data_IF_712564505371
#
_entry.id   IF_712564505371
#
_cell.length_a   1.000
_cell.length_b   1.000
_cell.length_c   1.000
_cell.angle_alpha   90.00
_cell.angle_beta   90.00
_cell.angle_gamma   90.00
#
_symmetry.space_group_name_H-M   'P 1'
#
loop_
_entity.id
_entity.type
_entity.pdbx_description
1 polymer ?
#
# COMPACT_ATOMS: atom_id res chain seq x y z
N UNK A 1 -13.07 12.73 -3.88
CA UNK A 1 -12.77 10.83 -3.08
C UNK A 1 -13.25 11.19 -1.58
N UNK A 2 -13.76 9.92 -1.50
CA UNK A 2 -14.10 10.02 -0.07
C UNK A 2 -13.21 8.62 1.38
N UNK A 3 -12.16 8.71 1.58
CA UNK A 3 -11.73 7.94 1.80
C UNK A 3 -12.51 7.01 3.16
N UNK A 4 -12.67 7.50 3.39
CA UNK A 4 -13.66 6.64 4.40
C UNK A 4 -14.32 5.64 3.82
N UNK A 5 -15.08 6.35 2.51
CA UNK A 5 -15.94 5.05 2.13
C UNK A 5 -14.95 4.05 1.30
N UNK A 6 -13.84 4.20 0.99
CA UNK A 6 -13.16 3.55 0.04
C UNK A 6 -12.49 2.58 1.18
N UNK A 7 -12.48 2.87 2.31
CA UNK A 7 -12.05 2.09 3.60
C UNK A 7 -13.06 1.11 4.01
N UNK A 8 -14.24 1.48 4.06
CA UNK A 8 -15.78 1.00 4.02
C UNK A 8 -15.87 -0.28 2.77
N UNK A 9 -15.34 0.46 1.92
CA UNK A 9 -15.80 -0.86 0.73
C UNK A 9 -14.70 -1.96 0.77
N UNK A 10 -13.77 -1.48 1.59
CA UNK A 10 -12.62 -2.28 0.65
C UNK A 10 -12.36 -3.64 2.54
N UNK A 11 -13.01 -3.28 3.22
CA UNK A 11 -13.47 -4.15 4.63
C UNK A 11 -14.36 -5.22 4.01
N UNK A 12 -15.13 -5.17 2.66
CA UNK A 12 -15.65 -6.37 1.95
C UNK A 12 -14.80 -6.74 1.27
N UNK A 13 -13.68 -6.99 0.76
CA UNK A 13 -12.91 -7.16 -0.36
C UNK A 13 -12.93 -8.55 0.28
N UNK A 14 -12.52 -9.90 -0.12
CA UNK A 14 -11.86 -11.27 0.56
C UNK A 14 -10.40 -11.18 1.24
N UNK A 15 -10.23 -11.70 2.17
CA UNK A 15 -9.43 -11.84 2.85
C UNK A 15 -8.52 -10.27 3.68
N UNK A 16 -9.47 -9.12 3.37
CA UNK A 16 -9.30 -7.93 4.20
C UNK A 16 -9.69 -8.31 5.94
N UNK A 17 -9.31 -8.26 6.54
CA UNK A 17 -9.05 -8.83 8.08
C UNK A 17 -9.52 -7.39 8.74
N UNK A 18 -8.63 -6.36 8.57
CA UNK A 18 -9.00 -4.73 9.20
C UNK A 18 -8.77 -3.89 7.53
N UNK A 19 -9.63 -2.58 7.89
CA UNK A 19 -9.27 -1.75 6.71
C UNK A 19 -9.92 -0.39 7.23
N UNK A 20 -9.23 0.91 7.74
CA UNK A 20 -9.30 2.32 8.35
C UNK A 20 -8.91 3.14 7.46
N UNK A 21 -9.22 4.47 7.49
CA UNK A 21 -8.86 5.77 6.95
C UNK A 21 -7.95 6.51 7.89
N UNK A 22 -6.76 7.15 7.44
CA UNK A 22 -5.65 8.31 8.42
C UNK A 22 -5.67 9.00 7.76
N UNK A 23 -5.36 10.10 8.20
CA UNK A 23 -4.86 11.37 7.88
C UNK A 23 -3.25 11.28 8.11
N UNK A 24 -2.66 11.76 6.82
CA UNK A 24 -0.62 11.89 6.64
C UNK A 24 -0.50 10.11 6.95
N UNK A 25 -1.03 9.11 6.65
CA UNK A 25 -0.49 7.71 6.78
C UNK A 25 0.99 7.55 6.67
N UNK A 26 1.78 8.33 5.80
CA UNK A 26 3.46 8.32 5.54
C UNK A 26 3.90 8.91 7.07
N UNK A 27 3.42 9.67 7.81
CA UNK A 27 4.16 10.15 9.30
C UNK A 27 4.40 9.30 10.28
N UNK A 28 4.86 9.80 11.01
CA UNK A 28 5.32 8.41 12.33
C UNK A 28 3.94 8.37 12.82
N UNK A 29 3.05 9.12 13.54
CA UNK A 29 2.12 8.23 13.79
C UNK A 29 0.75 7.13 13.39
N UNK A 30 0.86 7.92 11.48
CA UNK A 30 0.18 6.92 10.72
C UNK A 30 0.81 5.26 10.58
N UNK A 31 2.15 5.58 10.51
CA UNK A 31 3.28 4.16 10.57
C UNK A 31 2.92 3.48 12.19
N UNK A 32 3.11 3.91 13.54
CA UNK A 32 2.98 3.65 14.12
C UNK A 32 1.29 2.64 14.28
N UNK A 33 0.03 3.48 13.79
CA UNK A 33 -1.32 2.99 13.48
C UNK A 33 -0.92 1.38 12.52
N UNK A 34 0.22 1.47 11.39
CA UNK A 34 -0.20 0.24 10.63
C UNK A 34 0.72 -0.66 11.46
N UNK A 35 1.54 -0.62 12.35
CA UNK A 35 2.25 -1.49 12.85
C UNK A 35 1.16 -2.12 13.97
N UNK A 36 0.57 -0.80 15.04
CA UNK A 36 -0.30 -1.63 15.73
C UNK A 36 -1.38 -2.56 15.24
N UNK A 37 -2.44 -2.11 13.71
CA UNK A 37 -2.77 -2.67 13.26
C UNK A 37 -2.21 -3.90 12.64
N UNK A 38 -1.00 -4.25 12.47
CA UNK A 38 -0.48 -5.74 11.68
C UNK A 38 -0.37 -6.49 13.26
N UNK A 39 -0.08 -6.24 14.17
CA UNK A 39 -0.03 -6.77 15.40
C UNK A 39 -1.55 -7.38 16.24
N UNK A 40 -2.47 -6.42 16.00
CA UNK A 40 -3.52 -6.56 16.61
C UNK A 40 -4.47 -7.71 16.05
N UNK A 41 -4.63 -7.68 14.99
CA UNK A 41 -5.29 -8.54 13.91
C UNK A 41 -4.69 -9.54 12.70
N UNK A 42 -3.52 -9.10 13.53
CA UNK A 42 -2.16 -10.36 12.79
C UNK A 42 -2.48 -10.94 11.14
N UNK A 43 -1.84 -9.51 11.06
CA UNK A 43 -2.02 -9.28 9.71
C UNK A 43 -0.63 -10.03 8.69
N UNK A 44 -0.80 -10.67 7.70
CA UNK A 44 -0.04 -11.27 6.82
C UNK A 44 0.92 -10.36 5.43
N UNK A 45 -0.09 -9.61 5.47
CA UNK A 45 0.06 -8.47 4.54
C UNK A 45 -0.66 -7.32 4.62
N UNK A 46 0.00 -5.56 4.14
CA UNK A 46 -0.90 -4.75 4.10
C UNK A 46 -0.67 -3.76 2.95
N UNK A 47 -1.98 -3.40 2.47
CA UNK A 47 -2.26 -2.17 1.71
C UNK A 47 -2.14 -1.03 1.76
N UNK A 48 -1.38 0.13 1.74
CA UNK A 48 -1.63 1.44 1.84
C UNK A 48 -2.34 2.09 0.39
N UNK A 49 -2.97 2.42 0.44
CA UNK A 49 -4.02 3.61 -0.36
C UNK A 49 -3.88 4.84 -0.46
N UNK A 50 -2.80 5.68 -0.89
CA UNK A 50 -2.07 6.64 -1.05
C UNK A 50 -2.00 7.39 -2.39
N UNK A 51 -0.18 8.30 -1.85
CA UNK A 51 0.26 9.00 -3.29
C UNK A 51 0.74 7.86 -3.88
N UNK A 52 1.45 8.35 -5.23
CA UNK A 52 3.08 7.31 -5.47
C UNK A 52 3.67 6.19 -4.65
N UNK A 53 3.85 5.25 -5.15
CA UNK A 53 4.89 4.65 -4.35
C UNK A 53 5.95 4.73 -4.47
N UNK A 54 6.61 5.88 -5.42
CA UNK A 54 7.93 6.31 -5.99
C UNK A 54 8.51 6.74 -4.68
N UNK A 55 7.93 8.09 -3.60
CA UNK A 55 8.63 8.18 -2.44
C UNK A 55 8.57 7.76 -1.03
N UNK A 56 7.46 6.91 -1.20
CA UNK A 56 7.36 6.52 0.04
C UNK A 56 6.82 5.13 0.35
N UNK A 57 7.39 4.11 -0.69
CA UNK A 57 7.36 3.00 -0.74
C UNK A 57 8.18 2.08 0.39
N UNK A 58 9.34 2.89 0.47
CA UNK A 58 10.45 2.54 1.37
C UNK A 58 10.38 2.42 2.37
N UNK A 59 9.94 3.64 2.66
CA UNK A 59 9.17 4.12 4.60
C UNK A 59 8.15 3.15 5.06
N UNK A 60 7.22 2.65 4.36
CA UNK A 60 6.38 1.54 4.64
C UNK A 60 6.82 0.48 4.39
N UNK A 61 7.62 -0.37 3.19
CA UNK A 61 8.60 -1.44 3.73
C UNK A 61 9.28 -1.37 4.85
N UNK A 62 9.81 -0.65 5.20
CA UNK A 62 10.39 -0.28 6.97
C UNK A 62 9.33 -0.62 7.98
N UNK A 63 8.28 0.16 7.92
CA UNK A 63 7.04 0.14 8.45
C UNK A 63 6.67 -1.33 9.10
N UNK A 64 6.14 -2.21 8.06
CA UNK A 64 5.79 -3.53 8.04
C UNK A 64 7.12 -4.24 8.38
N UNK A 65 8.40 -3.98 7.86
CA UNK A 65 9.52 -4.95 8.40
C UNK A 65 9.72 -4.73 9.81
N UNK A 66 9.02 -3.44 10.52
CA UNK A 66 9.38 -3.50 11.62
C UNK A 66 8.08 -4.24 13.15
N UNK A 67 7.52 -4.11 11.88
CA UNK A 67 5.94 -4.90 12.31
C UNK A 67 6.26 -6.23 12.90
N UNK A 68 7.22 -6.88 12.33
CA UNK A 68 8.01 -8.66 12.05
C UNK A 68 7.28 -8.89 10.86
N UNK A 69 6.58 -8.48 9.51
CA UNK A 69 6.37 -8.68 8.51
C UNK A 69 7.65 -8.74 7.39
N UNK A 70 7.15 -9.90 6.19
CA UNK A 70 8.14 -9.80 4.99
C UNK A 70 7.75 -8.43 4.64
N UNK A 71 9.12 -7.68 4.44
CA UNK A 71 8.48 -6.16 3.66
C UNK A 71 7.87 -6.60 2.44
N UNK A 72 8.35 -7.54 1.56
CA UNK A 72 7.47 -7.33 0.39
C UNK A 72 6.25 -7.98 0.18
N UNK A 73 5.51 -8.19 1.65
CA UNK A 73 4.13 -8.44 2.02
C UNK A 73 3.48 -7.18 1.90
N UNK A 74 3.26 -6.47 1.01
CA UNK A 74 3.51 -4.80 1.06
C UNK A 74 2.95 -4.07 -0.20
N UNK A 75 2.00 -4.14 -0.34
CA UNK A 75 1.80 -3.14 -1.98
C UNK A 75 1.10 -1.64 -1.35
N UNK A 76 0.96 -0.73 -2.36
CA UNK A 76 0.45 0.54 -2.65
C UNK A 76 -0.75 0.74 -3.77
N UNK A 77 -1.43 1.28 -3.45
CA UNK A 77 -2.75 1.78 -4.29
C UNK A 77 -2.29 3.66 -4.35
N UNK A 78 -1.87 3.81 -5.61
CA UNK A 78 -1.83 5.18 -6.16
C UNK A 78 -3.41 5.43 -6.66
N UNK A 79 -3.87 6.22 -4.93
CA UNK A 79 -5.42 7.06 -5.26
C UNK A 79 -5.09 8.58 -5.34
N UNK A 80 -3.85 9.22 -5.30
CA UNK A 80 -3.84 10.52 -5.18
C UNK A 80 -3.35 11.03 -6.71
N UNK A 81 -2.21 10.66 -7.29
CA UNK A 81 -2.27 10.77 -8.83
C UNK A 81 -2.99 10.28 -9.87
N UNK A 82 -3.22 8.69 -8.97
CA UNK A 82 -4.22 8.12 -10.65
C UNK A 82 -6.02 8.77 -10.19
N UNK A 83 -6.78 9.41 -9.39
CA UNK A 83 -7.67 9.57 -8.90
C UNK A 83 -8.15 10.51 -8.79
N UNK A 84 -7.50 11.18 -7.58
CA UNK A 84 -7.85 12.41 -6.62
C UNK A 84 -7.67 13.69 -7.29
N UNK A 85 -6.44 14.05 -8.33
CA UNK A 85 -6.12 15.07 -9.06
C UNK A 85 -6.39 14.86 -10.10
N UNK A 86 -6.73 13.68 -10.75
CA UNK A 86 -7.35 13.76 -12.10
C UNK A 86 -8.67 13.72 -12.57
N UNK A 87 -9.31 13.20 -11.36
CA UNK A 87 -10.73 13.24 -11.66
C UNK A 87 -11.52 14.76 -10.64
N UNK A 88 -12.94 14.79 -11.12
CA UNK A 88 -13.48 15.97 -10.44
C UNK A 88 -14.76 15.47 -9.80
N UNK A 89 -15.08 14.66 -10.32
CA UNK A 89 -16.58 13.90 -9.98
C UNK A 89 -15.84 13.05 -8.20
N UNK A 90 -16.81 13.20 -7.10
CA UNK A 90 -16.41 12.63 -6.03
C UNK A 90 -16.44 11.30 -5.95
N UNK A 91 -17.72 10.89 -6.68
CA UNK A 91 -18.60 9.86 -6.51
C UNK A 91 -17.50 8.63 -7.35
N UNK A 92 -17.55 8.89 -8.62
CA UNK A 92 -16.74 8.32 -9.80
C UNK A 92 -15.16 8.41 -9.13
N UNK A 93 -14.20 9.39 -8.26
CA UNK A 93 -13.12 9.24 -8.04
C UNK A 93 -13.20 8.08 -6.66
N UNK A 94 -14.08 8.08 -5.94
CA UNK A 94 -14.21 6.78 -4.70
C UNK A 94 -14.50 5.37 -5.09
N UNK A 95 -14.91 5.36 -6.30
CA UNK A 95 -15.41 3.65 -6.97
C UNK A 95 -14.28 3.72 -7.66
N UNK A 96 -13.17 4.61 -8.21
CA UNK A 96 -12.23 4.31 -8.93
C UNK A 96 -10.86 4.05 -8.07
N UNK A 97 -11.34 4.81 -6.61
CA UNK A 97 -10.24 4.46 -5.54
C UNK A 97 -10.07 2.76 -5.18
N UNK A 98 -11.56 2.61 -4.63
CA UNK A 98 -12.26 1.45 -4.27
C UNK A 98 -11.75 0.41 -5.06
N UNK A 99 -11.24 0.55 -6.01
CA UNK A 99 -11.21 -0.30 -7.33
C UNK A 99 -9.59 -0.99 -7.35
N UNK A 100 -8.87 0.34 -7.47
CA UNK A 100 -7.38 0.34 -7.56
C UNK A 100 -7.16 -0.17 -5.94
N UNK A 101 -7.69 -0.11 -4.89
CA UNK A 101 -7.43 -0.77 -3.91
C UNK A 101 -7.78 -2.42 -3.92
N UNK A 102 -8.81 -2.86 -4.45
CA UNK A 102 -9.04 -4.00 -4.76
C UNK A 102 -7.90 -5.01 -5.87
N UNK A 103 -7.28 -3.67 -6.71
CA UNK A 103 -6.46 -4.60 -7.12
C UNK A 103 -5.39 -4.52 -7.03
N UNK A 104 -4.90 -3.92 -5.77
CA UNK A 104 -3.64 -4.19 -5.11
C UNK A 104 -4.29 -5.00 -4.14
N UNK A 105 -4.94 -5.36 -3.45
CA UNK A 105 -5.24 -6.49 -2.46
C UNK A 105 -5.27 -7.82 -3.48
N UNK A 106 -6.11 -7.78 -4.36
CA UNK A 106 -6.17 -9.38 -5.51
C UNK A 106 -4.10 -9.61 -5.87
N UNK A 107 -3.66 -8.68 -5.69
CA UNK A 107 -1.90 -9.07 -6.05
C UNK A 107 -1.28 -9.37 -4.89
N UNK A 108 -1.82 -8.52 -3.75
CA UNK A 108 -1.26 -9.14 -2.55
C UNK A 108 -1.28 -10.64 -2.11
N UNK A 109 -2.53 -11.03 -2.31
CA UNK A 109 -3.29 -12.42 -1.96
C UNK A 109 -2.45 -13.39 -2.61
N UNK A 110 -2.10 -12.89 -3.70
CA UNK A 110 -1.00 -13.85 -4.79
C UNK A 110 0.56 -13.58 -4.43
N UNK A 111 0.81 -12.73 -3.37
CA UNK A 111 2.24 -12.90 -3.85
C UNK A 111 2.86 -13.54 -2.65
N UNK A 112 3.77 -13.51 -2.54
CA UNK A 112 4.64 -14.40 -1.65
C UNK A 112 5.90 -13.78 -0.76
N UNK A 113 6.22 -14.46 0.13
CA UNK A 113 7.38 -13.70 0.72
C UNK A 113 8.40 -13.86 0.07
N UNK A 114 9.60 -12.49 -0.23
CA UNK A 114 10.73 -12.40 -1.05
C UNK A 114 11.76 -12.04 -0.24
N UNK A 115 12.84 -12.83 -0.62
CA UNK A 115 14.00 -12.78 0.16
C UNK A 115 15.26 -11.69 -0.43
N UNK A 116 16.11 -11.17 -0.06
CA UNK A 116 16.91 -10.73 -0.52
C UNK A 116 18.16 -11.26 -0.85
N UNK A 117 18.88 -11.11 -2.35
CA UNK A 117 20.07 -11.98 -2.62
C UNK A 117 20.76 -10.78 -3.02
N UNK A 118 22.34 -11.43 -3.35
CA UNK A 118 23.24 -10.50 -2.95
C UNK A 118 23.93 -11.29 -4.22
N UNK A 119 24.27 -10.52 -5.37
CA UNK A 119 25.27 -10.89 -6.67
C UNK A 119 26.10 -10.14 -6.78
N UNK A 120 27.45 -10.33 -7.00
CA UNK A 120 28.58 -9.36 -7.57
C UNK A 120 28.32 -9.09 -8.82
N UNK A 121 28.37 -7.98 -9.30
CA UNK A 121 28.28 -6.73 -10.22
C UNK A 121 29.40 -6.13 -11.05
N UNK A 122 29.29 -6.30 -12.15
CA UNK A 122 30.35 -5.51 -13.04
C UNK A 122 30.03 -3.48 -13.13
N UNK A 123 30.28 -2.73 -12.03
CA UNK A 123 30.10 -1.34 -12.04
C UNK A 123 30.21 -0.74 -14.15
N UNK A 124 29.17 -1.32 -14.67
CA UNK A 124 28.99 -0.62 -15.73
C UNK A 124 27.88 -0.18 -15.75
N UNK A 125 27.78 0.99 -16.58
CA UNK A 125 26.33 1.70 -17.38
C UNK A 125 26.21 1.34 -18.84
N UNK A 126 25.07 1.10 -19.26
CA UNK A 126 24.84 1.47 -20.35
C UNK A 126 23.51 2.64 -20.56
N UNK A 127 23.53 3.52 -20.87
CA UNK A 127 22.81 4.77 -21.40
C UNK A 127 22.67 4.59 -22.55
N UNK A 128 21.22 4.24 -22.91
CA UNK A 128 20.59 4.24 -24.36
C UNK A 128 20.08 5.94 -24.03
N UNK A 129 19.55 6.29 -24.91
CA UNK A 129 19.10 7.82 -25.48
C UNK A 129 18.04 7.68 -26.13
#
# INVERSE_FOLDING_TARGET
MDCGKVAEIAKTYPDVAFSTDTMYTCSEPGQEEIVAAIKEHKLDGVVVASCTPRMHEPTFRRTVERAGLNKYMFEMANIREHVSWIGKDKEANTNKAAELVRIAVEKLRRDNPLFSKSFESTKRVLVIG
#
